data_IF_919187621607
#
_entry.id   IF_919187621607
#
_cell.length_a   1.000
_cell.length_b   1.000
_cell.length_c   1.000
_cell.angle_alpha   90.00
_cell.angle_beta   90.00
_cell.angle_gamma   90.00
#
_symmetry.space_group_name_H-M   'P 1'
#
loop_
_entity.id
_entity.type
_entity.pdbx_description
1 polymer ?
#
# COMPACT_ATOMS: atom_id res chain seq x y z
N UNK A 1 -34.64 1.42 1.19
CA UNK A 1 -34.52 0.17 0.20
C UNK A 1 -34.34 0.52 -1.02
N UNK A 2 -34.49 0.99 -2.04
CA UNK A 2 -34.64 1.00 -3.90
C UNK A 2 -32.90 1.25 -3.71
N UNK A 3 -32.35 1.52 -3.04
CA UNK A 3 -30.45 2.32 -3.68
C UNK A 3 -29.52 0.65 -3.58
N UNK A 4 -30.36 -0.11 -2.59
CA UNK A 4 -29.80 -1.30 -2.75
C UNK A 4 -29.96 -2.48 -4.00
N UNK A 5 -31.22 -2.26 -4.58
CA UNK A 5 -31.81 -3.35 -5.70
C UNK A 5 -31.06 -2.04 -7.14
N UNK A 6 -31.01 -1.25 -7.25
CA UNK A 6 -30.18 -0.69 -8.27
C UNK A 6 -28.88 -0.39 -8.31
N UNK A 7 -28.33 -1.03 -7.09
CA UNK A 7 -26.72 -1.29 -7.26
C UNK A 7 -26.60 -2.53 -7.94
N UNK A 8 -27.45 -3.39 -7.57
CA UNK A 8 -27.16 -4.45 -7.73
C UNK A 8 -26.98 -4.99 -9.36
N UNK A 9 -28.34 -4.38 -9.73
CA UNK A 9 -28.54 -4.17 -11.28
C UNK A 9 -27.16 -3.63 -12.30
N UNK A 10 -27.45 -2.10 -11.51
CA UNK A 10 -25.89 -1.92 -12.01
C UNK A 10 -24.55 -2.38 -12.39
N UNK A 11 -24.48 -3.61 -11.34
CA UNK A 11 -23.60 -3.90 -11.44
C UNK A 11 -23.11 -5.06 -12.60
N UNK A 12 -24.95 -5.15 -12.55
CA UNK A 12 -24.58 -7.01 -13.57
C UNK A 12 -24.60 -6.36 -15.04
N UNK A 13 -24.42 -5.22 -15.51
CA UNK A 13 -24.73 -4.43 -16.41
C UNK A 13 -23.38 -3.70 -16.82
N UNK A 14 -22.18 -3.49 -15.58
CA UNK A 14 -21.33 -2.77 -15.78
C UNK A 14 -19.99 -4.15 -16.11
N UNK A 15 -20.35 -5.12 -15.51
CA UNK A 15 -19.03 -6.38 -15.83
C UNK A 15 -19.28 -6.81 -17.51
N UNK A 16 -20.66 -7.28 -18.09
CA UNK A 16 -20.48 -7.56 -19.23
C UNK A 16 -20.42 -6.11 -20.10
N UNK A 17 -20.51 -4.90 -20.28
CA UNK A 17 -19.92 -3.88 -20.67
C UNK A 17 -18.62 -4.31 -20.77
N UNK A 18 -17.79 -4.29 -19.47
CA UNK A 18 -16.03 -4.58 -19.30
C UNK A 18 -15.59 -5.66 -20.45
N UNK A 19 -16.56 -6.61 -20.44
CA UNK A 19 -15.57 -7.88 -21.23
C UNK A 19 -15.96 -7.32 -22.37
N UNK A 20 -16.93 -6.12 -23.09
CA UNK A 20 -17.75 -6.05 -24.82
C UNK A 20 -16.42 -4.74 -25.19
N UNK A 21 -15.98 -3.83 -24.43
CA UNK A 21 -15.34 -2.79 -24.42
C UNK A 21 -14.23 -2.31 -23.46
N UNK A 22 -12.97 -3.27 -23.45
CA UNK A 22 -12.03 -3.19 -22.49
C UNK A 22 -10.99 -1.55 -22.63
N UNK A 23 -11.11 -0.88 -24.25
CA UNK A 23 -10.54 0.13 -24.15
C UNK A 23 -11.42 1.31 -23.77
N UNK A 24 -12.64 1.30 -23.23
CA UNK A 24 -12.90 2.56 -22.65
C UNK A 24 -13.03 2.58 -21.17
N UNK A 25 -12.37 3.97 -20.73
CA UNK A 25 -11.66 3.90 -19.24
C UNK A 25 -12.40 3.65 -18.23
N UNK A 26 -13.58 4.50 -18.14
CA UNK A 26 -15.01 4.39 -17.49
C UNK A 26 -15.01 2.28 -16.84
N UNK A 27 -14.93 1.38 -18.89
CA UNK A 27 -15.13 -0.12 -18.49
C UNK A 27 -14.03 -0.66 -17.09
N UNK A 28 -12.92 -0.37 -17.58
CA UNK A 28 -12.00 -0.34 -16.91
C UNK A 28 -11.96 0.03 -15.96
N UNK A 29 -12.26 1.32 -14.93
CA UNK A 29 -12.23 1.64 -13.79
C UNK A 29 -13.46 1.04 -12.85
N UNK A 30 -14.56 0.73 -13.57
CA UNK A 30 -15.77 -0.37 -12.84
C UNK A 30 -15.24 -1.76 -12.65
N UNK A 31 -14.34 -2.41 -13.49
CA UNK A 31 -13.73 -3.66 -13.38
C UNK A 31 -12.78 -3.52 -12.37
N UNK A 32 -11.88 -3.00 -11.98
CA UNK A 32 -10.95 -2.64 -11.24
C UNK A 32 -11.69 -2.55 -9.42
N UNK A 33 -13.10 -1.67 -9.36
CA UNK A 33 -14.07 -1.70 -8.36
C UNK A 33 -14.71 -3.39 -8.08
N UNK A 34 -14.76 -3.73 -8.89
CA UNK A 34 -15.39 -5.32 -8.93
C UNK A 34 -14.49 -6.29 -8.53
N UNK A 35 -13.42 -6.30 -9.47
CA UNK A 35 -11.82 -7.37 -8.59
C UNK A 35 -11.54 -6.83 -7.72
N UNK A 36 -10.92 -5.70 -6.90
CA UNK A 36 -11.00 -5.34 -5.83
C UNK A 36 -11.97 -5.32 -4.88
N UNK A 37 -13.09 -5.00 -4.95
CA UNK A 37 -14.40 -5.33 -4.20
C UNK A 37 -14.60 -6.98 -3.99
N UNK A 38 -14.21 -7.57 -4.80
CA UNK A 38 -14.13 -9.48 -4.72
C UNK A 38 -12.90 -9.81 -4.25
N UNK A 39 -11.76 -8.68 -3.86
CA UNK A 39 -10.50 -9.12 -3.26
C UNK A 39 -9.42 -10.19 -4.19
N UNK A 40 -10.12 -10.05 -5.62
CA UNK A 40 -9.25 -10.68 -6.53
C UNK A 40 -7.97 -9.44 -6.52
N UNK A 41 -7.26 -9.58 -6.15
CA UNK A 41 -5.62 -8.55 -6.43
C UNK A 41 -4.91 -8.70 -7.33
N UNK A 42 -5.07 -10.18 -7.90
CA UNK A 42 -4.26 -10.33 -8.85
C UNK A 42 -4.79 -10.31 -10.39
N UNK A 43 -6.13 -10.27 -10.59
CA UNK A 43 -7.10 -9.63 -11.66
C UNK A 43 -7.25 -8.28 -11.70
N UNK A 44 -6.91 -7.70 -10.48
CA UNK A 44 -6.66 -5.90 -10.88
C UNK A 44 -5.15 -5.43 -10.95
N UNK A 45 -4.24 -6.56 -10.44
CA UNK A 45 -3.00 -5.99 -10.80
C UNK A 45 -2.84 -6.31 -12.68
N UNK A 46 -3.29 -7.35 -12.96
CA UNK A 46 -3.08 -7.63 -14.27
C UNK A 46 -3.82 -6.52 -15.49
N UNK A 47 -4.86 -6.29 -14.61
CA UNK A 47 -5.57 -4.71 -15.57
C UNK A 47 -5.10 -3.93 -15.50
N UNK A 48 -4.61 -3.18 -14.65
CA UNK A 48 -3.72 -1.90 -14.87
C UNK A 48 -2.12 -2.44 -15.34
N UNK A 49 -1.67 -3.40 -15.07
CA UNK A 49 -0.23 -3.63 -16.43
C UNK A 49 -0.92 -3.85 -17.66
N UNK A 50 -2.03 -4.34 -18.19
CA UNK A 50 -2.93 -4.14 -19.36
C UNK A 50 -2.85 -2.59 -19.74
N UNK A 51 -3.77 -1.66 -19.22
CA UNK A 51 -3.69 -0.23 -19.28
C UNK A 51 -2.52 -0.02 -19.54
N UNK A 52 -1.26 0.13 -18.66
CA UNK A 52 0.30 0.62 -18.95
C UNK A 52 0.66 -0.11 -20.25
N UNK A 53 0.74 -1.23 -20.90
CA UNK A 53 1.03 -1.84 -22.12
C UNK A 53 0.28 -1.03 -23.17
N UNK A 54 -0.78 -1.09 -23.09
CA UNK A 54 -1.87 -0.19 -24.69
C UNK A 54 -1.75 0.90 -24.09
N UNK A 55 -0.86 1.47 -22.88
CA UNK A 55 -0.93 3.18 -23.39
C UNK A 55 -1.71 3.71 -23.06
N UNK A 56 -2.97 3.12 -21.88
CA UNK A 56 -4.52 4.06 -21.99
C UNK A 56 -4.04 4.50 -20.46
N UNK A 57 -3.00 4.48 -19.42
CA UNK A 57 -2.42 5.51 -18.68
C UNK A 57 -0.67 5.36 -18.68
N UNK A 58 -0.13 6.65 -18.25
CA UNK A 58 1.15 6.71 -17.86
C UNK A 58 1.37 6.20 -16.96
N UNK A 59 2.88 5.79 -17.47
CA UNK A 59 3.63 5.26 -16.46
C UNK A 59 3.78 5.24 -15.20
N UNK A 60 3.61 6.49 -14.62
CA UNK A 60 3.73 6.65 -12.87
C UNK A 60 2.14 6.69 -12.74
N UNK A 61 1.60 6.52 -13.44
CA UNK A 61 0.06 6.64 -13.31
C UNK A 61 -0.03 4.89 -12.68
N UNK A 62 -0.06 3.96 -13.32
CA UNK A 62 0.14 2.68 -13.25
C UNK A 62 1.21 2.13 -12.22
N UNK A 63 2.17 2.98 -11.98
CA UNK A 63 2.88 2.67 -10.84
C UNK A 63 2.60 2.89 -9.38
N UNK A 64 1.86 3.98 -9.18
CA UNK A 64 1.32 4.56 -8.61
C UNK A 64 -0.17 3.67 -8.25
N UNK A 65 -0.95 3.40 -9.08
CA UNK A 65 -1.88 2.59 -8.88
C UNK A 65 -1.85 1.08 -8.36
N UNK A 66 -0.46 0.40 -9.40
CA UNK A 66 -0.05 -0.74 -8.58
C UNK A 66 0.37 -0.99 -7.61
N UNK A 67 1.29 0.19 -7.00
CA UNK A 67 1.79 0.59 -5.33
C UNK A 67 -0.07 -0.09 -4.74
N UNK A 68 -0.67 1.08 -4.57
CA UNK A 68 -1.84 0.87 -3.80
C UNK A 68 -2.29 -0.41 -4.09
N UNK A 69 -2.64 -1.58 -4.93
CA UNK A 69 -3.28 -2.69 -5.28
C UNK A 69 -2.14 -3.71 -4.09
N UNK A 70 -0.78 -3.61 -4.49
CA UNK A 70 -0.43 -4.74 -3.94
C UNK A 70 0.27 -4.26 -2.58
N UNK A 71 -0.19 -2.88 -1.66
CA UNK A 71 -0.62 -2.70 -0.78
C UNK A 71 -1.78 -3.17 -0.16
N UNK A 72 -2.76 -3.09 -0.31
CA UNK A 72 -4.08 -3.67 -0.42
C UNK A 72 -4.45 -5.31 -0.18
N UNK A 73 -3.30 -5.79 -1.27
CA UNK A 73 -3.18 -7.38 -1.66
C UNK A 73 -2.38 -7.63 -0.15
N UNK A 74 -1.35 -6.77 0.06
CA UNK A 74 -0.50 -7.48 1.32
C UNK A 74 -1.25 -7.50 2.82
N UNK A 75 -2.10 -6.53 2.99
CA UNK A 75 -2.89 -6.23 4.07
C UNK A 75 -3.82 -7.48 4.11
N UNK A 76 -4.36 -8.13 3.06
CA UNK A 76 -5.47 -9.13 3.15
C UNK A 76 -4.66 -10.14 3.33
N UNK A 77 -3.69 -10.39 3.15
CA UNK A 77 -3.01 -11.93 3.18
C UNK A 77 -1.82 -12.12 4.28
N UNK A 78 -1.66 -10.48 5.27
CA UNK A 78 -0.83 -10.69 6.36
C UNK A 78 -0.97 -11.12 7.46
N UNK A 79 -2.35 -11.95 7.32
CA UNK A 79 -2.59 -13.36 8.67
C UNK A 79 -2.66 -14.79 8.63
N UNK A 80 -2.65 -14.69 6.80
CA UNK A 80 -3.06 -16.11 6.18
C UNK A 80 -1.89 -16.69 5.30
N UNK A 81 -1.07 -15.75 4.69
CA UNK A 81 0.03 -15.98 4.10
C UNK A 81 1.18 -14.52 4.45
N UNK A 82 1.59 -14.93 5.05
CA UNK A 82 3.04 -13.70 5.74
C UNK A 82 3.96 -13.45 4.68
N UNK A 83 4.22 -14.74 4.04
CA UNK A 83 5.44 -14.59 2.72
C UNK A 83 4.96 -14.08 1.27
N UNK A 84 3.82 -14.18 0.77
CA UNK A 84 3.00 -13.21 -0.11
C UNK A 84 2.51 -11.99 -0.01
N UNK A 85 2.29 -11.71 1.44
CA UNK A 85 2.29 -10.23 2.00
C UNK A 85 3.62 -9.66 2.02
N UNK A 86 4.26 -10.23 2.60
CA UNK A 86 5.91 -9.95 2.42
C UNK A 86 6.10 -9.35 0.63
N UNK A 87 6.42 -10.17 -0.18
CA UNK A 87 6.45 -10.02 -1.25
C UNK A 87 5.63 -8.65 -1.86
N UNK A 88 4.40 -8.98 -1.86
CA UNK A 88 3.50 -7.93 -1.99
C UNK A 88 3.65 -6.63 -1.66
N UNK A 89 4.36 -6.08 -0.23
CA UNK A 89 4.10 -5.20 0.62
C UNK A 89 5.69 -4.68 -0.18
N UNK A 90 6.66 -5.27 0.00
CA UNK A 90 7.87 -5.08 -0.79
C UNK A 90 8.00 -4.26 -2.43
N UNK A 91 7.50 -5.15 -2.86
CA UNK A 91 6.92 -4.37 -4.37
C UNK A 91 6.58 -3.14 -4.43
N UNK A 92 5.38 -3.07 -3.78
CA UNK A 92 5.11 -1.63 -3.50
C UNK A 92 5.14 -0.43 -2.89
N UNK A 93 6.49 -0.69 -2.14
CA UNK A 93 7.13 0.33 -1.59
C UNK A 93 8.39 0.79 -2.29
N UNK A 94 8.94 -0.83 -3.35
CA UNK A 94 9.66 -0.33 -4.36
C UNK A 94 9.19 0.38 -5.71
N UNK A 95 7.72 0.04 -5.70
CA UNK A 95 7.40 1.07 -6.51
C UNK A 95 7.73 2.15 -6.20
N UNK A 96 7.13 2.81 -4.99
CA UNK A 96 6.97 3.94 -4.16
C UNK A 96 7.01 3.95 -2.85
N UNK A 97 8.71 3.74 -3.02
CA UNK A 97 9.17 4.63 -1.38
C UNK A 97 8.87 4.92 -0.60
N UNK A 98 7.71 6.34 -1.02
CA UNK A 98 7.80 7.53 -0.67
C UNK A 98 6.16 7.40 -0.17
N UNK A 99 5.49 6.36 -0.02
CA UNK A 99 3.80 5.83 -0.21
C UNK A 99 3.67 5.06 1.54
N UNK A 100 3.39 5.76 2.41
CA UNK A 100 3.69 5.64 3.75
C UNK A 100 2.52 3.89 4.39
N UNK A 101 1.77 4.00 3.81
CA UNK A 101 1.24 2.51 3.43
C UNK A 101 1.62 1.25 3.55
N UNK A 102 2.46 1.33 2.24
CA UNK A 102 3.51 0.25 1.38
C UNK A 102 4.87 0.12 2.59
N UNK A 103 5.50 1.11 2.86
CA UNK A 103 6.26 1.09 3.93
C UNK A 103 6.14 0.43 5.20
N UNK A 104 5.13 0.81 5.96
CA UNK A 104 4.62 0.30 7.22
C UNK A 104 4.16 -1.00 7.03
N UNK A 105 3.54 -1.82 6.01
CA UNK A 105 3.21 -2.89 5.99
C UNK A 105 4.06 -3.77 5.75
N UNK A 106 5.60 -3.25 5.02
CA UNK A 106 6.51 -3.77 4.53
C UNK A 106 7.37 -3.98 5.80
N UNK A 107 7.75 -2.88 6.89
CA UNK A 107 8.36 -2.90 7.82
C UNK A 107 7.72 -3.99 8.67
N UNK A 108 6.38 -3.81 8.89
CA UNK A 108 5.74 -4.94 9.96
C UNK A 108 6.05 -6.23 9.91
N UNK A 109 6.20 -6.39 8.22
CA UNK A 109 6.07 -7.93 7.76
C UNK A 109 7.75 -8.18 8.49
N UNK A 110 9.11 -7.39 8.19
CA UNK A 110 10.30 -7.74 8.15
C UNK A 110 10.24 -7.86 9.74
N UNK A 111 9.77 -6.80 10.70
CA UNK A 111 10.30 -6.78 12.28
C UNK A 111 9.42 -8.31 12.43
N UNK A 112 8.11 -8.87 11.77
CA UNK A 112 8.12 -10.17 12.58
C UNK A 112 8.89 -11.26 11.92
N UNK A 113 9.61 -11.19 11.30
CA UNK A 113 10.80 -11.75 11.01
C UNK A 113 12.46 -11.35 11.57
N UNK A 114 12.45 -10.83 12.69
CA UNK A 114 13.55 -9.97 13.20
C UNK A 114 14.45 -9.29 12.20
N UNK A 115 13.80 -8.90 10.91
CA UNK A 115 14.81 -8.06 10.10
C UNK A 115 14.70 -6.55 10.40
N UNK A 116 15.39 -6.33 11.36
CA UNK A 116 14.96 -4.98 11.99
C UNK A 116 15.78 -3.61 11.62
N UNK A 117 16.76 -4.25 10.70
CA UNK A 117 17.75 -3.11 9.75
C UNK A 117 16.72 -2.66 8.44
N UNK A 118 16.32 -4.16 8.08
CA UNK A 118 15.84 -3.36 6.57
C UNK A 118 14.87 -2.81 6.68
N UNK A 119 13.68 -3.38 8.12
CA UNK A 119 12.35 -2.32 8.12
C UNK A 119 12.44 -0.85 8.20
N UNK A 120 13.97 -0.97 9.30
CA UNK A 120 13.67 0.59 9.88
C UNK A 120 14.03 1.30 8.69
N UNK A 121 15.29 0.89 7.92
CA UNK A 121 15.63 1.91 6.59
C UNK A 121 14.47 2.10 5.87
N UNK A 122 13.32 0.93 5.16
CA UNK A 122 12.48 1.53 4.62
C UNK A 122 11.32 2.21 5.33
N UNK A 123 11.42 2.57 6.56
CA UNK A 123 10.42 3.27 7.15
C UNK A 123 10.97 4.97 7.55
N UNK A 124 12.43 4.70 7.65
CA UNK A 124 13.46 6.27 7.39
C UNK A 124 13.28 6.67 6.00
N UNK A 125 13.08 6.06 5.12
CA UNK A 125 12.79 6.39 3.02
C UNK A 125 11.78 6.89 3.14
N UNK A 126 10.48 6.53 3.82
CA UNK A 126 9.31 7.30 3.73
C UNK A 126 9.31 8.35 4.57
N UNK A 127 9.34 8.00 5.55
CA UNK A 127 9.46 9.86 6.40
C UNK A 127 10.44 10.47 6.21
N UNK A 128 11.53 10.31 5.26
CA UNK A 128 12.01 11.52 4.54
C UNK A 128 11.54 12.20 3.51
N UNK A 129 10.49 11.57 3.17
CA UNK A 129 10.01 11.83 1.78
C UNK A 129 8.37 12.44 2.66
N UNK A 130 7.52 12.09 3.11
CA UNK A 130 6.44 12.75 4.33
C UNK A 130 6.56 12.15 5.62
N UNK A 131 6.81 12.83 6.80
CA UNK A 131 6.20 12.10 8.21
C UNK A 131 5.30 11.67 8.53
N UNK A 132 4.85 11.10 9.16
CA UNK A 132 3.43 10.08 9.07
C UNK A 132 3.71 9.44 10.21
N UNK A 133 2.27 9.35 11.14
CA UNK A 133 1.99 9.19 12.38
C UNK A 133 2.00 7.43 12.94
N UNK A 134 1.69 6.64 11.89
CA UNK A 134 2.28 5.29 11.58
C UNK A 134 3.37 4.92 11.40
N UNK A 135 4.03 5.77 10.70
CA UNK A 135 5.89 5.34 10.89
C UNK A 135 6.57 5.58 11.99
N UNK A 136 6.25 7.05 12.44
CA UNK A 136 6.37 6.98 14.24
C UNK A 136 6.06 5.86 15.13
N UNK A 137 5.29 5.66 15.14
CA UNK A 137 4.50 4.56 16.08
C UNK A 137 5.40 3.60 15.84
N UNK A 138 5.43 2.51 14.42
CA UNK A 138 5.84 1.61 13.89
C UNK A 138 7.43 1.41 14.11
N UNK A 139 8.41 2.68 13.59
CA UNK A 139 9.60 2.54 13.79
C UNK A 139 10.46 2.66 15.83
N UNK A 140 9.17 3.53 16.15
CA UNK A 140 9.52 3.24 17.86
C UNK A 140 9.59 2.05 18.29
N UNK A 141 8.45 1.64 17.85
CA UNK A 141 8.16 0.07 18.88
C UNK A 141 9.18 -1.13 17.18
N UNK A 142 9.60 -0.73 16.84
CA UNK A 142 10.55 -1.57 15.94
C UNK A 142 11.41 -3.32 16.30
N UNK A 143 11.16 -3.06 17.89
CA UNK A 143 11.71 -4.21 18.32
C UNK A 143 10.63 -4.53 19.77
N UNK A 144 10.38 -5.92 19.93
CA UNK A 144 9.64 -6.05 21.25
C UNK A 144 10.50 -6.49 21.96
N UNK A 145 10.70 -5.52 23.18
CA UNK A 145 11.36 -5.42 24.19
C UNK A 145 12.54 -4.22 24.59
N UNK A 146 12.51 -3.21 23.69
CA UNK A 146 13.25 -2.01 23.43
C UNK A 146 12.79 -1.38 24.84
N UNK A 147 14.16 -0.65 25.50
CA UNK A 147 13.83 -0.19 26.35
C UNK A 147 13.50 1.59 26.49
N UNK A 148 12.93 1.95 26.90
CA UNK A 148 11.99 2.93 27.46
C UNK A 148 13.24 4.29 26.55
N UNK A 149 14.47 4.12 26.74
CA UNK A 149 15.40 5.19 26.46
C UNK A 149 15.91 4.34 25.08
N UNK A 150 15.62 3.16 24.17
CA UNK A 150 15.67 3.05 23.47
C UNK A 150 14.87 3.91 21.87
N UNK A 151 13.73 3.66 22.55
CA UNK A 151 12.42 4.04 21.92
C UNK A 151 12.86 5.49 21.81
N UNK A 152 13.29 6.69 23.05
CA UNK A 152 13.34 7.97 22.43
C UNK A 152 14.76 8.55 21.66
N UNK A 153 15.29 7.30 21.93
CA UNK A 153 16.58 7.29 20.98
C UNK A 153 15.95 6.99 19.18
N UNK A 154 14.86 6.25 19.31
CA UNK A 154 14.53 6.06 18.00
C UNK A 154 13.55 7.24 17.62
N UNK A 155 12.66 8.04 18.24
CA UNK A 155 11.98 9.29 18.29
C UNK A 155 13.12 10.42 17.83
N UNK A 156 14.07 10.64 18.90
CA UNK A 156 14.91 11.91 18.23
C UNK A 156 15.69 11.33 16.68
N UNK A 157 15.94 10.23 16.87
CA UNK A 157 16.57 9.99 15.32
C UNK A 157 15.83 10.58 14.48
N UNK A 158 14.36 9.84 14.33
CA UNK A 158 13.20 10.47 13.49
C UNK A 158 13.26 11.62 13.55
N UNK A 159 12.54 12.88 14.69
CA UNK A 159 13.29 14.21 14.94
C UNK A 159 13.83 14.96 14.18
N UNK A 160 15.37 14.44 13.94
CA UNK A 160 16.23 14.71 13.72
C UNK A 160 16.73 15.20 11.91
N UNK A 161 15.67 13.73 11.32
CA UNK A 161 15.55 13.81 10.03
C UNK A 161 14.49 14.96 9.13
N UNK A 162 13.83 15.50 9.66
CA UNK A 162 12.59 16.29 9.93
C UNK A 162 12.42 17.28 10.84
N UNK A 163 13.71 17.94 11.40
CA UNK A 163 13.78 19.00 12.50
C UNK A 163 12.21 20.17 12.91
N UNK A 164 11.38 20.84 11.41
CA UNK A 164 10.37 21.68 11.46
C UNK A 164 9.51 20.90 10.84
N UNK A 165 8.98 19.88 11.03
CA UNK A 165 7.82 18.95 10.93
C UNK A 165 6.88 18.68 12.23
N UNK A 166 5.83 19.12 12.07
CA UNK A 166 4.79 18.77 12.92
C UNK A 166 5.21 17.86 13.56
N UNK A 167 4.92 16.34 13.00
CA UNK A 167 5.18 15.18 13.10
C UNK A 167 6.14 14.82 13.91
N UNK A 168 7.25 15.12 13.41
CA UNK A 168 9.01 14.85 14.19
C UNK A 168 8.99 15.64 15.39
N UNK A 169 8.26 16.47 15.79
CA UNK A 169 7.85 16.99 16.69
C UNK A 169 7.45 16.22 17.94
N UNK A 170 6.89 15.53 17.49
CA UNK A 170 5.29 14.65 18.49
C UNK A 170 5.83 13.25 18.45
N UNK A 171 6.59 12.58 17.67
CA UNK A 171 7.03 11.84 17.43
C UNK A 171 8.18 11.27 18.86
#
# INVERSE_FOLDING_TARGET
AERLGDRNAARHYAGRAAAMAPQLAWAAESTLEDLTGRGDWDGALKLVEAQKSTRQIERDAANRRRAVLLTAKAQALIDSDPNAAKTASLEANRLRPDFAPAAVIAAKLLFRQNDVRKGAKILETAWKAEPHPEIAELYTHARPGDAVLDRLNRAKKLQEMKKNHAESSLA
#
